data_IF_838159525790
#
_entry.id   IF_838159525790
#
_cell.length_a   1.000
_cell.length_b   1.000
_cell.length_c   1.000
_cell.angle_alpha   90.00
_cell.angle_beta   90.00
_cell.angle_gamma   90.00
#
_symmetry.space_group_name_H-M   'P 1'
#
loop_
_entity.id
_entity.type
_entity.pdbx_description
1 polymer ?
#
# COMPACT_ATOMS: atom_id res chain seq x y z
N UNK A 1 49.85 0.13 -3.20
CA UNK A 1 50.02 1.15 -2.32
C UNK A 1 51.17 1.76 -3.77
N UNK A 2 52.05 1.06 -4.46
CA UNK A 2 52.78 1.61 -5.27
C UNK A 2 52.43 2.65 -6.43
N UNK A 3 51.20 2.32 -6.66
CA UNK A 3 50.31 2.80 -8.02
C UNK A 3 49.17 4.04 -7.06
N UNK A 4 49.09 4.35 -5.89
CA UNK A 4 48.41 4.83 -4.75
C UNK A 4 49.93 6.40 -4.51
N UNK A 5 50.83 5.54 -4.41
CA UNK A 5 52.13 6.74 -4.55
C UNK A 5 52.12 7.58 -6.16
N UNK A 6 52.55 6.81 -7.05
CA UNK A 6 52.33 7.31 -8.33
C UNK A 6 51.38 8.07 -8.79
N UNK A 7 50.30 8.35 -8.66
CA UNK A 7 48.82 9.15 -8.47
C UNK A 7 49.32 10.10 -7.85
N UNK A 8 49.39 10.15 -6.47
CA UNK A 8 49.63 10.97 -5.41
C UNK A 8 50.82 11.90 -5.79
N UNK A 9 52.17 11.50 -6.48
CA UNK A 9 53.47 12.16 -6.98
C UNK A 9 52.66 12.93 -8.35
N UNK A 10 52.18 12.45 -8.99
CA UNK A 10 51.47 12.68 -9.85
C UNK A 10 50.47 14.22 -9.73
N UNK A 11 49.76 14.10 -9.35
CA UNK A 11 48.77 14.96 -8.67
C UNK A 11 49.54 16.11 -8.05
N UNK A 12 50.49 15.62 -7.70
CA UNK A 12 52.09 16.43 -6.51
C UNK A 12 52.50 17.69 -7.39
N UNK A 13 53.49 16.98 -8.16
CA UNK A 13 54.16 17.17 -9.35
C UNK A 13 53.57 18.19 -10.47
N UNK A 14 52.11 18.35 -10.83
CA UNK A 14 51.18 19.08 -11.90
C UNK A 14 50.74 20.36 -10.92
N UNK A 15 50.74 20.55 -9.61
CA UNK A 15 50.27 21.61 -8.63
C UNK A 15 52.28 22.93 -8.30
N UNK A 16 52.23 23.59 -8.84
CA UNK A 16 53.15 24.64 -8.63
C UNK A 16 52.70 25.64 -7.25
N UNK A 17 53.57 25.58 -6.55
CA UNK A 17 53.99 26.02 -5.02
C UNK A 17 52.97 25.81 -3.96
N UNK A 18 52.46 24.05 -4.17
CA UNK A 18 51.83 23.55 -3.33
C UNK A 18 52.31 22.58 -2.37
N UNK A 19 52.48 23.16 -0.82
CA UNK A 19 53.05 22.73 0.59
C UNK A 19 51.75 21.65 0.95
N UNK A 20 52.40 19.80 0.83
CA UNK A 20 51.14 18.99 1.08
C UNK A 20 51.58 19.16 2.52
N UNK A 21 50.15 19.13 3.32
CA UNK A 21 49.73 18.57 4.35
C UNK A 21 49.42 17.44 4.54
N UNK A 22 49.69 16.72 6.20
CA UNK A 22 49.56 15.15 6.18
C UNK A 22 47.67 14.81 6.43
N UNK A 23 47.24 16.12 6.33
CA UNK A 23 45.32 16.54 5.89
C UNK A 23 45.51 15.84 4.72
N UNK A 24 45.73 16.68 3.67
CA UNK A 24 45.85 16.53 2.06
C UNK A 24 46.13 15.29 1.91
N UNK A 25 47.35 14.78 2.42
CA UNK A 25 47.91 13.29 2.04
C UNK A 25 46.88 12.00 2.23
N UNK A 26 46.59 12.46 3.81
CA UNK A 26 45.68 11.31 4.32
C UNK A 26 44.27 11.32 3.42
N UNK A 27 43.81 12.74 2.78
CA UNK A 27 42.73 12.80 2.19
C UNK A 27 42.73 12.02 0.56
N UNK A 28 43.75 12.50 0.18
CA UNK A 28 44.14 11.73 -1.35
C UNK A 28 44.51 10.58 -1.74
N UNK A 29 44.90 9.92 -0.70
CA UNK A 29 45.25 8.29 -0.30
C UNK A 29 44.15 7.89 -0.11
N UNK A 30 43.02 8.29 0.90
CA UNK A 30 41.78 7.76 0.93
C UNK A 30 40.95 8.14 -0.45
N UNK A 31 40.88 8.75 -0.72
CA UNK A 31 39.99 8.82 -2.07
C UNK A 31 40.24 8.31 -3.06
N UNK A 32 41.96 7.92 -3.09
CA UNK A 32 42.51 6.93 -4.34
C UNK A 32 41.84 5.66 -4.10
N UNK A 33 42.38 5.23 -2.62
CA UNK A 33 41.72 3.90 -2.10
C UNK A 33 40.84 3.53 -2.79
N UNK A 34 39.68 4.54 -2.03
CA UNK A 34 38.25 4.55 -2.29
C UNK A 34 37.66 4.83 -4.22
N UNK A 35 38.78 5.41 -4.75
CA UNK A 35 38.58 5.06 -6.32
C UNK A 35 38.77 3.96 -6.69
N UNK A 36 39.86 3.35 -6.44
CA UNK A 36 40.44 1.83 -6.49
C UNK A 36 39.39 0.30 -6.10
N UNK A 37 38.72 0.93 -5.27
CA UNK A 37 37.46 0.25 -4.28
C UNK A 37 36.44 0.33 -5.47
N UNK A 38 36.25 1.58 -6.00
CA UNK A 38 34.89 1.50 -7.02
C UNK A 38 35.06 0.91 -8.76
N UNK A 39 36.05 -0.33 -8.50
CA UNK A 39 35.88 -0.62 -9.34
C UNK A 39 34.73 -2.05 -9.22
N UNK A 40 33.83 -2.00 -8.32
CA UNK A 40 32.61 -2.85 -8.31
C UNK A 40 31.88 -2.06 -8.70
N UNK A 41 30.47 -2.87 -9.61
CA UNK A 41 28.95 -2.51 -9.69
C UNK A 41 28.04 -1.96 -8.78
N UNK A 42 28.39 -0.80 -8.12
CA UNK A 42 27.11 -0.49 -7.07
C UNK A 42 25.98 -0.45 -7.14
N UNK A 43 24.97 -1.33 -6.42
CA UNK A 43 23.74 -1.58 -6.15
C UNK A 43 22.83 0.01 -6.35
N UNK A 44 23.14 0.58 -5.81
CA UNK A 44 22.94 1.68 -5.61
C UNK A 44 22.40 2.72 -7.33
N UNK A 45 23.55 2.49 -8.10
CA UNK A 45 23.62 2.90 -9.44
C UNK A 45 22.61 2.14 -9.83
N UNK A 46 22.87 0.82 -9.80
CA UNK A 46 20.86 -0.53 -10.57
C UNK A 46 19.72 0.40 -10.35
N UNK A 47 19.84 0.54 -8.88
CA UNK A 47 18.54 0.91 -8.13
C UNK A 47 18.10 2.64 -8.83
N UNK A 48 18.90 3.42 -9.31
CA UNK A 48 19.00 4.51 -9.45
C UNK A 48 18.38 4.34 -11.02
N UNK A 49 19.34 3.77 -11.52
CA UNK A 49 19.07 3.70 -13.14
C UNK A 49 17.70 2.96 -13.79
N UNK A 50 17.20 1.60 -12.67
CA UNK A 50 16.22 0.84 -12.72
C UNK A 50 14.70 2.20 -12.51
N UNK A 51 14.87 3.10 -10.92
CA UNK A 51 13.91 4.15 -10.98
C UNK A 51 13.50 5.25 -12.28
N UNK A 52 14.61 5.35 -12.57
CA UNK A 52 14.55 6.48 -13.85
C UNK A 52 13.75 5.71 -15.22
N UNK A 53 14.48 4.62 -15.58
CA UNK A 53 13.59 3.60 -16.39
C UNK A 53 12.14 4.11 -15.71
N UNK A 54 11.22 3.47 -14.71
CA UNK A 54 10.32 3.24 -14.61
C UNK A 54 9.43 4.48 -14.09
N UNK A 55 10.39 5.73 -14.12
CA UNK A 55 9.63 7.32 -14.43
C UNK A 55 9.48 7.59 -15.90
N UNK A 56 10.56 7.17 -16.92
CA UNK A 56 10.18 7.44 -17.95
C UNK A 56 9.12 6.66 -18.73
N UNK A 57 8.93 5.44 -18.22
CA UNK A 57 8.09 4.47 -18.75
C UNK A 57 6.47 4.91 -18.14
N UNK A 58 6.21 6.18 -17.85
CA UNK A 58 5.08 6.87 -16.89
C UNK A 58 4.34 5.83 -15.91
N UNK A 59 5.07 4.95 -15.23
CA UNK A 59 4.66 4.08 -13.98
C UNK A 59 4.29 5.14 -12.72
N UNK A 60 2.65 4.30 -12.47
CA UNK A 60 2.08 5.15 -10.88
C UNK A 60 2.98 6.08 -10.33
N UNK A 61 2.53 7.10 -9.86
CA UNK A 61 3.50 8.13 -8.99
C UNK A 61 4.01 7.08 -7.42
N UNK A 62 2.67 6.72 -6.73
CA UNK A 62 3.30 5.79 -5.93
C UNK A 62 3.64 4.61 -5.72
N UNK A 63 4.47 4.02 -7.34
CA UNK A 63 5.33 2.82 -7.44
C UNK A 63 7.05 3.59 -7.49
N UNK A 64 6.45 4.80 -8.07
CA UNK A 64 8.02 5.67 -8.20
C UNK A 64 8.36 6.14 -6.87
N UNK A 65 7.40 6.51 -6.66
CA UNK A 65 7.61 6.49 -4.49
C UNK A 65 8.04 5.31 -3.24
N UNK A 66 7.25 4.40 -4.01
CA UNK A 66 7.58 3.03 -3.00
C UNK A 66 9.29 2.38 -3.53
N UNK A 67 9.60 2.38 -5.00
CA UNK A 67 10.48 2.48 -5.01
C UNK A 67 11.70 3.03 -4.58
N UNK A 68 11.38 4.39 -4.54
CA UNK A 68 12.57 5.35 -3.81
C UNK A 68 12.69 5.25 -2.81
N UNK A 69 11.61 5.05 -2.02
CA UNK A 69 11.55 4.97 -0.30
C UNK A 69 12.33 3.40 0.01
N UNK A 70 11.85 2.26 -1.29
CA UNK A 70 13.13 1.06 -0.65
C UNK A 70 14.86 1.38 -1.23
N UNK A 71 15.05 2.25 -2.09
CA UNK A 71 16.59 2.27 -2.53
C UNK A 71 17.10 3.01 -1.06
N UNK A 72 16.27 3.92 -0.48
CA UNK A 72 16.50 4.43 0.65
C UNK A 72 16.85 4.05 2.30
N UNK A 73 15.57 3.10 2.12
CA UNK A 73 16.11 2.14 3.38
C UNK A 73 16.87 1.14 2.87
N UNK A 74 17.87 0.65 1.89
CA UNK A 74 18.92 -0.19 1.44
C UNK A 74 19.83 0.28 1.91
N UNK A 75 20.04 2.06 1.45
CA UNK A 75 20.98 2.46 1.38
C UNK A 75 20.73 2.96 3.04
N UNK A 76 20.14 3.30 3.69
CA UNK A 76 19.90 3.38 4.96
C UNK A 76 20.47 1.96 5.95
N UNK A 77 20.92 0.50 5.44
CA UNK A 77 20.74 -0.39 5.74
C UNK A 77 22.62 -0.77 5.96
N UNK A 78 22.96 -0.34 4.29
CA UNK A 78 24.53 -0.78 4.47
C UNK A 78 24.68 0.23 3.11
N UNK A 79 25.94 1.35 3.24
CA UNK A 79 26.20 1.94 1.80
C UNK A 79 27.34 1.19 0.99
N UNK A 80 27.14 1.62 0.08
CA UNK A 80 28.23 0.93 -1.18
C UNK A 80 28.43 -0.41 -0.62
N UNK A 81 26.68 -0.87 -1.21
CA UNK A 81 26.82 -2.20 -1.41
C UNK A 81 26.72 -2.75 -3.38
N UNK A 82 27.71 -3.51 -3.19
CA UNK A 82 28.76 -3.79 -4.63
C UNK A 82 27.31 -5.03 -5.02
N UNK A 83 27.79 -5.24 -6.61
CA UNK A 83 26.27 -6.48 -7.04
C UNK A 83 27.23 -7.84 -6.35
N UNK A 84 28.79 -8.13 -5.90
CA UNK A 84 29.78 -9.12 -5.91
C UNK A 84 29.25 -9.31 -4.48
N UNK A 85 28.69 -8.77 -3.04
CA UNK A 85 28.27 -8.56 -2.53
C UNK A 85 27.07 -9.02 -1.75
N UNK A 86 26.05 -9.55 -2.99
CA UNK A 86 24.82 -9.71 -2.78
C UNK A 86 24.28 -11.35 -2.80
N UNK A 87 25.02 -11.42 -1.71
CA UNK A 87 25.21 -12.90 -1.68
C UNK A 87 23.65 -13.09 -0.79
N UNK A 88 23.56 -14.87 0.37
CA UNK A 88 23.17 -15.00 1.22
C UNK A 88 23.24 -14.02 2.41
N UNK A 89 23.98 -14.07 3.02
CA UNK A 89 24.48 -13.41 4.08
C UNK A 89 23.79 -11.82 3.79
N UNK A 90 24.37 -11.17 2.97
CA UNK A 90 23.56 -9.85 2.80
C UNK A 90 21.67 -10.02 3.09
N UNK A 91 21.36 -10.82 2.90
CA UNK A 91 19.94 -10.81 2.57
C UNK A 91 19.71 -11.37 4.25
N UNK A 92 20.10 -12.20 4.73
CA UNK A 92 20.06 -12.47 5.73
C UNK A 92 19.99 -11.34 7.26
N UNK A 93 21.16 -10.55 6.75
CA UNK A 93 21.65 -9.56 7.96
C UNK A 93 20.58 -8.23 7.46
N UNK A 94 19.68 -7.82 6.03
CA UNK A 94 18.93 -6.92 5.37
C UNK A 94 17.79 -7.34 6.00
N UNK A 95 17.48 -8.47 5.92
CA UNK A 95 15.96 -8.69 6.52
C UNK A 95 15.96 -8.80 8.47
N UNK A 96 17.25 -9.32 8.86
CA UNK A 96 17.44 -9.19 10.40
C UNK A 96 17.17 -7.20 10.93
N UNK A 97 17.24 -6.78 10.16
CA UNK A 97 17.62 -4.75 10.41
C UNK A 97 16.24 -4.82 9.69
N UNK A 98 15.33 -5.10 8.73
CA UNK A 98 14.11 -5.09 8.58
C UNK A 98 13.18 -5.09 9.82
N UNK A 99 13.24 -6.52 10.04
CA UNK A 99 12.39 -6.48 11.19
C UNK A 99 12.60 -6.45 12.42
N UNK A 100 13.73 -6.19 12.81
CA UNK A 100 14.47 -6.01 14.35
C UNK A 100 14.29 -4.53 14.88
N UNK A 101 15.24 -3.97 13.66
CA UNK A 101 15.73 -2.50 13.75
C UNK A 101 14.69 -1.79 13.32
N UNK A 102 14.37 -2.06 12.21
CA UNK A 102 13.13 -0.89 11.21
C UNK A 102 11.92 -1.68 11.87
N UNK A 103 11.58 -2.73 12.48
CA UNK A 103 10.19 -3.16 13.25
C UNK A 103 8.81 -3.17 12.01
N UNK A 104 9.48 -3.68 10.83
CA UNK A 104 8.32 -3.66 10.04
C UNK A 104 7.66 -5.22 9.79
N UNK A 105 6.24 -4.67 9.65
CA UNK A 105 5.32 -5.86 9.56
C UNK A 105 5.64 -6.82 8.39
N UNK A 106 5.63 -7.92 8.08
CA UNK A 106 6.29 -9.01 7.44
C UNK A 106 5.79 -8.37 5.75
N UNK A 107 4.40 -7.99 5.88
CA UNK A 107 4.04 -7.71 4.33
C UNK A 107 4.77 -6.54 3.74
N UNK A 108 5.54 -5.62 4.72
CA UNK A 108 5.74 -4.67 4.06
C UNK A 108 7.31 -5.00 4.20
N UNK A 109 7.98 -5.37 4.52
CA UNK A 109 9.21 -6.34 4.76
C UNK A 109 9.23 -7.36 3.32
N UNK A 110 8.23 -7.94 3.18
CA UNK A 110 8.46 -8.64 1.97
C UNK A 110 8.41 -7.92 0.50
N UNK A 111 8.04 -6.73 0.87
CA UNK A 111 7.87 -5.65 -0.33
C UNK A 111 9.23 -4.88 -0.77
N UNK A 112 10.25 -5.09 0.10
CA UNK A 112 11.06 -4.55 0.04
C UNK A 112 12.28 -5.79 -0.57
N UNK A 113 12.36 -6.78 0.15
CA UNK A 113 12.86 -7.49 -0.74
C UNK A 113 12.52 -8.23 -2.40
N UNK A 114 11.12 -7.69 -2.28
CA UNK A 114 10.63 -7.98 -4.20
C UNK A 114 11.10 -7.00 -4.70
N UNK A 115 11.45 -6.23 -4.31
CA UNK A 115 11.98 -4.59 -4.52
C UNK A 115 13.84 -4.82 -4.81
N UNK A 116 14.39 -5.77 -4.08
CA UNK A 116 15.70 -5.78 -3.88
C UNK A 116 15.91 -7.26 -5.20
N UNK A 117 15.39 -8.24 -4.97
CA UNK A 117 15.08 -9.32 -5.71
C UNK A 117 14.61 -8.77 -7.48
N UNK A 118 14.29 -7.68 -7.27
CA UNK A 118 13.79 -7.21 -8.84
C UNK A 118 15.05 -6.58 -9.51
N UNK A 119 15.19 -5.62 -8.89
CA UNK A 119 17.06 -5.04 -8.82
C UNK A 119 17.76 -6.17 -9.37
N UNK A 120 18.27 -6.61 -8.01
CA UNK A 120 19.07 -8.11 -8.72
C UNK A 120 18.98 -8.79 -9.74
N UNK A 121 17.73 -9.19 -10.58
CA UNK A 121 17.50 -9.54 -11.58
C UNK A 121 17.83 -8.51 -12.66
N UNK A 122 17.26 -7.28 -12.82
CA UNK A 122 17.90 -6.57 -14.22
C UNK A 122 19.61 -6.35 -13.99
N UNK A 123 20.25 -5.91 -12.73
CA UNK A 123 21.47 -6.43 -12.88
C UNK A 123 22.52 -7.57 -13.25
N UNK A 124 21.36 -8.88 -12.89
CA UNK A 124 21.53 -9.83 -13.66
C UNK A 124 22.14 -10.01 -15.09
N UNK A 125 21.13 -9.65 -15.56
CA UNK A 125 20.93 -9.20 -17.24
C UNK A 125 22.02 -8.22 -17.55
N UNK A 126 22.15 -7.17 -17.10
CA UNK A 126 23.75 -6.36 -17.31
C UNK A 126 24.73 -6.85 -17.17
N UNK A 127 25.09 -7.49 -16.35
CA UNK A 127 26.53 -7.63 -15.65
C UNK A 127 25.80 -8.94 -15.09
N UNK A 128 26.28 -10.34 -15.44
CA UNK A 128 26.31 -11.45 -15.57
C UNK A 128 27.06 -12.08 -14.48
N UNK A 129 28.33 -11.77 -14.50
CA UNK A 129 29.28 -12.33 -13.74
C UNK A 129 29.19 -11.83 -12.44
N UNK A 130 28.62 -10.33 -12.06
CA UNK A 130 29.37 -9.79 -11.38
C UNK A 130 28.25 -9.95 -10.14
N UNK A 131 26.81 -10.78 -10.71
CA UNK A 131 25.89 -10.78 -9.63
C UNK A 131 25.60 -12.39 -8.85
N UNK A 132 25.96 -12.49 -7.93
CA UNK A 132 25.40 -13.90 -7.53
C UNK A 132 24.05 -14.83 -7.95
N UNK A 133 24.02 -15.89 -7.65
CA UNK A 133 22.86 -16.31 -8.14
C UNK A 133 21.60 -16.79 -6.57
N UNK A 134 22.22 -16.29 -5.93
CA UNK A 134 21.51 -16.56 -4.16
C UNK A 134 20.47 -15.68 -4.10
N UNK A 135 20.22 -14.71 -4.74
CA UNK A 135 19.07 -13.84 -4.94
C UNK A 135 17.68 -14.85 -5.54
N UNK A 136 18.00 -15.79 -6.94
CA UNK A 136 17.37 -16.72 -7.36
C UNK A 136 16.20 -17.50 -5.90
N UNK A 137 16.94 -17.46 -5.16
CA UNK A 137 16.21 -18.35 -3.93
C UNK A 137 15.63 -17.84 -2.59
N UNK A 138 16.07 -16.25 -2.97
CA UNK A 138 14.89 -15.20 -2.09
C UNK A 138 13.16 -15.90 -2.07
N UNK A 139 12.78 -16.18 -1.07
CA UNK A 139 12.24 -16.55 -0.58
C UNK A 139 10.99 -15.16 0.10
N UNK A 140 9.74 -14.98 0.05
CA UNK A 140 8.74 -14.45 1.00
C UNK A 140 8.88 -14.70 2.51
N UNK A 141 9.34 -14.10 3.54
CA UNK A 141 9.11 -14.22 4.76
C UNK A 141 8.03 -14.59 5.24
N UNK A 142 7.46 -15.81 5.77
CA UNK A 142 5.91 -16.08 5.96
C UNK A 142 5.19 -15.68 7.81
N UNK A 143 4.30 -15.06 7.86
CA UNK A 143 4.04 -14.71 9.80
C UNK A 143 4.78 -15.80 10.31
N UNK A 144 4.92 -15.51 11.26
CA UNK A 144 5.12 -16.87 12.69
C UNK A 144 3.99 -16.99 13.55
N UNK A 145 3.53 -18.42 13.39
CA UNK A 145 2.37 -18.41 14.91
C UNK A 145 1.76 -17.48 15.50
N UNK A 146 2.83 -17.15 16.40
CA UNK A 146 2.79 -15.53 17.66
C UNK A 146 1.80 -14.62 16.31
N UNK A 147 2.38 -13.84 15.34
CA UNK A 147 2.11 -13.22 14.48
C UNK A 147 0.75 -13.02 13.74
N UNK A 148 -0.04 -14.15 13.49
CA UNK A 148 -1.00 -14.82 13.00
C UNK A 148 -1.89 -14.44 13.93
N UNK A 149 -1.14 -15.31 15.66
CA UNK A 149 -2.61 -15.05 16.35
C UNK A 149 -2.32 -13.54 16.60
N UNK A 150 -1.94 -12.71 16.71
CA UNK A 150 -2.23 -11.33 17.28
C UNK A 150 -3.67 -11.05 16.57
N UNK A 151 -3.82 -11.66 15.50
CA UNK A 151 -4.25 -10.92 14.16
C UNK A 151 -5.85 -11.63 14.09
N UNK A 152 -6.05 -12.37 15.52
CA UNK A 152 -7.25 -13.55 15.52
C UNK A 152 -7.70 -12.62 15.97
N UNK A 153 -9.24 -12.62 15.96
CA UNK A 153 -10.58 -11.99 16.33
C UNK A 153 -10.48 -10.30 15.92
N UNK A 154 -9.50 -10.02 15.10
CA UNK A 154 -9.53 -8.65 14.70
C UNK A 154 -10.59 -8.47 13.62
N UNK A 155 -11.58 -7.58 14.34
CA UNK A 155 -12.74 -7.23 13.76
C UNK A 155 -12.19 -6.34 12.13
N UNK A 156 -12.94 -6.94 10.82
CA UNK A 156 -12.99 -5.85 9.99
C UNK A 156 -13.76 -5.34 9.96
N UNK A 157 -13.62 -4.23 10.35
CA UNK A 157 -15.22 -3.19 10.42
C UNK A 157 -15.55 -2.66 9.15
N UNK A 158 -17.15 -2.51 9.55
CA UNK A 158 -18.29 -2.71 8.18
C UNK A 158 -19.06 -2.25 9.03
N UNK A 159 -20.11 -1.34 8.29
CA UNK A 159 -21.70 -0.40 8.37
C UNK A 159 -22.11 -1.28 8.38
N UNK A 160 -23.18 -1.59 9.38
CA UNK A 160 -24.51 -2.60 9.49
C UNK A 160 -26.11 -1.26 8.57
N UNK A 161 -27.24 -2.08 8.91
CA UNK A 161 -27.79 -1.10 8.04
C UNK A 161 -28.50 -0.09 8.61
N UNK A 162 -28.73 -0.51 10.03
CA UNK A 162 -28.91 -0.08 11.37
C UNK A 162 -28.54 1.65 11.39
N UNK A 163 -27.06 1.27 11.44
CA UNK A 163 -25.69 2.32 11.03
C UNK A 163 -26.40 3.47 9.93
N UNK A 164 -26.30 2.63 8.52
CA UNK A 164 -26.39 3.52 7.63
C UNK A 164 -27.47 3.76 7.82
N UNK A 165 -28.76 4.01 8.28
CA UNK A 165 -30.08 4.31 8.65
C UNK A 165 -30.28 5.67 9.55
N UNK A 166 -29.18 5.20 10.50
CA UNK A 166 -29.07 6.21 11.11
C UNK A 166 -27.80 7.59 11.33
N UNK A 167 -27.27 7.38 9.78
CA UNK A 167 -26.60 7.98 9.31
C UNK A 167 -27.33 9.04 8.17
N UNK A 168 -28.19 8.11 7.64
CA UNK A 168 -29.04 9.13 6.48
C UNK A 168 -29.45 10.35 6.85
N UNK A 169 -30.43 9.95 8.44
CA UNK A 169 -31.03 10.31 9.01
C UNK A 169 -31.02 11.51 10.08
N UNK A 170 -29.30 11.76 10.35
CA UNK A 170 -28.76 12.33 11.06
C UNK A 170 -28.90 14.10 10.91
N UNK A 171 -29.44 14.84 11.02
CA UNK A 171 -29.50 16.75 11.16
C UNK A 171 -27.93 17.12 11.58
N UNK A 172 -27.43 17.13 10.11
CA UNK A 172 -26.26 18.33 9.89
C UNK A 172 -26.52 19.27 9.61
N UNK A 173 -25.81 20.12 10.55
CA UNK A 173 -25.53 21.48 10.08
C UNK A 173 -24.46 22.09 9.10
N UNK A 174 -23.15 21.64 9.29
CA UNK A 174 -21.90 21.76 8.75
C UNK A 174 -22.38 21.17 7.00
N UNK A 175 -22.20 22.03 6.02
CA UNK A 175 -22.26 21.74 4.64
C UNK A 175 -20.76 20.86 4.70
N UNK A 176 -19.42 20.48 5.02
CA UNK A 176 -18.54 19.52 5.07
C UNK A 176 -19.26 18.02 5.48
N UNK A 177 -19.83 17.96 6.36
CA UNK A 177 -20.13 16.80 6.65
C UNK A 177 -21.44 16.43 5.62
N UNK A 178 -22.65 17.48 5.58
CA UNK A 178 -23.83 17.56 4.33
C UNK A 178 -22.88 15.92 3.24
N UNK A 179 -21.69 17.57 2.49
CA UNK A 179 -21.19 16.78 1.35
C UNK A 179 -20.65 15.55 1.41
N UNK A 180 -19.57 14.73 2.68
CA UNK A 180 -19.40 13.85 3.02
C UNK A 180 -19.78 13.04 3.13
N UNK A 181 -21.43 13.18 3.53
CA UNK A 181 -22.31 11.85 3.65
C UNK A 181 -22.82 11.46 2.42
N UNK A 182 -23.11 12.91 1.20
CA UNK A 182 -23.03 12.68 -0.23
C UNK A 182 -22.57 11.46 -0.47
N UNK A 183 -21.08 11.71 -0.27
CA UNK A 183 -20.05 10.54 -0.71
C UNK A 183 -19.76 9.36 -0.07
N UNK A 184 -20.25 9.50 1.41
CA UNK A 184 -20.75 7.97 1.95
C UNK A 184 -21.74 7.31 1.42
N UNK A 185 -22.93 7.88 0.61
CA UNK A 185 -24.02 7.27 0.19
C UNK A 185 -23.88 6.20 -1.08
N UNK A 186 -22.63 7.02 -1.89
CA UNK A 186 -22.00 6.44 -3.56
C UNK A 186 -21.34 5.48 -2.72
N UNK A 187 -20.48 5.39 -2.07
CA UNK A 187 -19.19 4.86 -1.78
C UNK A 187 -20.02 3.32 -1.34
N UNK A 188 -20.82 3.25 -0.59
CA UNK A 188 -21.62 2.18 0.04
C UNK A 188 -22.62 1.46 -0.52
N UNK A 189 -22.86 1.88 -1.91
CA UNK A 189 -24.05 1.38 -2.91
C UNK A 189 -23.06 1.14 -3.77
N UNK A 190 -22.25 1.82 -4.19
CA UNK A 190 -21.57 1.39 -5.18
C UNK A 190 -20.02 0.30 -5.24
N UNK A 191 -19.74 0.43 -4.03
CA UNK A 191 -18.41 -0.75 -3.46
C UNK A 191 -17.07 0.18 -4.61
N UNK A 192 -17.07 1.42 -4.98
CA UNK A 192 -16.14 1.79 -5.97
C UNK A 192 -14.59 2.28 -4.60
N UNK A 193 -13.70 2.19 -5.47
CA UNK A 193 -12.45 2.28 -4.46
C UNK A 193 -12.12 4.04 -4.30
N UNK A 194 -12.01 4.29 -3.57
CA UNK A 194 -11.63 5.81 -2.53
C UNK A 194 -11.25 6.81 -3.79
N UNK A 195 -10.60 6.35 -4.51
CA UNK A 195 -10.00 6.57 -5.60
C UNK A 195 -10.57 7.19 -6.51
N UNK A 196 -10.84 6.37 -7.12
CA UNK A 196 -11.84 6.34 -8.30
C UNK A 196 -14.04 7.17 -7.53
N UNK A 197 -14.13 6.84 -6.39
CA UNK A 197 -15.05 7.36 -5.83
C UNK A 197 -15.09 8.93 -5.96
N UNK A 198 -13.94 9.49 -5.26
CA UNK A 198 -13.69 10.80 -5.39
C UNK A 198 -13.21 11.47 -6.45
N UNK A 199 -13.50 11.09 -7.20
CA UNK A 199 -12.95 11.41 -9.10
C UNK A 199 -14.07 10.94 -10.07
N UNK A 200 -15.40 10.90 -9.35
CA UNK A 200 -16.36 10.58 -10.45
C UNK A 200 -17.23 12.24 -10.45
N UNK A 201 -17.60 12.04 -11.57
CA UNK A 201 -18.26 13.33 -11.96
C UNK A 201 -19.63 12.96 -12.36
N UNK A 202 -20.26 13.51 -12.66
CA UNK A 202 -21.99 13.73 -12.35
C UNK A 202 -22.26 13.58 -13.78
N UNK A 203 -21.27 13.09 -14.74
CA UNK A 203 -21.43 12.96 -16.31
C UNK A 203 -21.02 11.65 -16.64
N UNK A 204 -20.45 11.49 -15.85
CA UNK A 204 -20.18 9.48 -15.57
C UNK A 204 -21.50 8.36 -15.66
N UNK A 205 -22.70 9.44 -15.06
CA UNK A 205 -23.95 8.81 -15.07
C UNK A 205 -24.65 9.15 -15.76
N UNK A 206 -25.61 7.91 -16.29
CA UNK A 206 -26.16 7.83 -17.73
C UNK A 206 -27.81 7.79 -16.89
N UNK A 207 -28.45 9.28 -16.93
CA UNK A 207 -30.03 9.36 -16.41
C UNK A 207 -31.29 9.07 -17.62
N UNK A 208 -30.47 8.73 -18.91
CA UNK A 208 -31.69 8.50 -19.64
C UNK A 208 -31.76 7.01 -19.29
N UNK A 209 -31.65 6.08 -19.45
CA UNK A 209 -31.26 4.62 -19.36
C UNK A 209 -31.34 4.11 -18.22
N UNK A 210 -33.56 3.66 -17.84
CA UNK A 210 -34.12 3.30 -16.59
C UNK A 210 -32.71 1.72 -16.68
N UNK A 211 -32.24 1.58 -15.21
CA UNK A 211 -31.39 0.33 -15.36
C UNK A 211 -29.91 -0.08 -15.98
N UNK A 212 -29.49 0.94 -16.59
CA UNK A 212 -27.77 1.29 -16.99
C UNK A 212 -27.24 1.26 -15.79
N UNK A 213 -26.22 0.13 -16.17
CA UNK A 213 -25.38 0.52 -15.33
C UNK A 213 -23.79 1.24 -15.14
N UNK A 214 -23.78 1.92 -14.19
CA UNK A 214 -22.55 2.80 -14.32
C UNK A 214 -21.34 2.14 -14.61
N UNK A 215 -20.46 2.25 -16.09
CA UNK A 215 -19.43 1.53 -16.27
C UNK A 215 -18.16 2.05 -15.60
N UNK A 216 -17.38 2.09 -14.76
CA UNK A 216 -16.16 2.71 -14.08
C UNK A 216 -15.08 1.73 -14.20
N UNK A 217 -14.01 2.55 -15.25
CA UNK A 217 -12.89 1.90 -15.15
C UNK A 217 -11.87 2.05 -14.15
N UNK A 218 -11.67 1.35 -13.35
CA UNK A 218 -11.20 1.17 -12.19
C UNK A 218 -9.35 1.77 -12.03
N UNK A 219 -9.04 2.69 -11.74
CA UNK A 219 -7.38 2.87 -11.80
C UNK A 219 -6.36 2.05 -11.99
N UNK A 220 -6.28 1.37 -10.31
CA UNK A 220 -5.43 0.39 -10.10
C UNK A 220 -5.44 -0.88 -10.95
N UNK A 221 -6.80 -1.53 -11.42
CA UNK A 221 -6.48 -2.54 -11.83
C UNK A 221 -7.02 -2.45 -13.57
N UNK A 222 -7.39 -1.78 -14.35
CA UNK A 222 -7.99 -1.07 -15.14
C UNK A 222 -8.91 -1.91 -15.60
N UNK A 223 -9.96 -2.34 -14.48
CA UNK A 223 -10.86 -3.57 -15.06
C UNK A 223 -12.12 -2.55 -15.19
N UNK A 224 -12.83 -3.04 -15.21
CA UNK A 224 -14.44 -2.21 -15.44
C UNK A 224 -14.89 -2.96 -14.66
N UNK A 225 -15.73 -2.04 -13.45
CA UNK A 225 -17.23 -2.33 -12.40
C UNK A 225 -18.51 -1.66 -13.29
N UNK A 226 -19.07 -2.92 -13.04
CA UNK A 226 -20.66 -2.50 -13.99
C UNK A 226 -21.44 -2.18 -12.27
N UNK A 227 -22.14 -0.96 -12.10
CA UNK A 227 -22.66 -0.53 -10.60
C UNK A 227 -23.74 -0.43 -11.04
N UNK A 228 -24.52 -0.93 -10.84
CA UNK A 228 -26.26 -0.11 -10.32
C UNK A 228 -26.40 0.34 -9.50
N UNK A 229 -27.33 1.82 -10.29
CA UNK A 229 -27.76 3.09 -9.67
C UNK A 229 -28.34 2.73 -8.73
N UNK A 230 -28.84 2.84 -7.50
CA UNK A 230 -29.32 2.32 -6.55
C UNK A 230 -30.41 3.61 -6.26
N UNK A 231 -31.75 3.35 -5.81
CA UNK A 231 -32.33 4.61 -5.33
C UNK A 231 -31.52 5.61 -4.33
N UNK A 232 -30.95 5.32 -3.46
CA UNK A 232 -30.28 6.07 -2.50
C UNK A 232 -29.07 6.99 -3.64
N UNK A 233 -28.51 6.45 -4.28
CA UNK A 233 -27.61 7.16 -4.73
C UNK A 233 -28.08 8.06 -6.62
N UNK A 234 -29.42 7.50 -6.53
CA UNK A 234 -30.32 8.16 -7.57
C UNK A 234 -30.39 9.52 -6.85
N UNK A 235 -30.88 9.64 -5.67
CA UNK A 235 -31.08 10.76 -4.74
C UNK A 235 -29.88 11.71 -4.72
N UNK A 236 -28.96 11.14 -3.91
CA UNK A 236 -27.99 11.95 -4.22
C UNK A 236 -27.31 12.56 -5.40
N UNK A 237 -27.78 12.00 -6.53
CA UNK A 237 -27.24 12.42 -8.13
C UNK A 237 -28.01 13.76 -7.92
N UNK A 238 -29.18 14.29 -7.86
CA UNK A 238 -29.76 14.98 -7.60
C UNK A 238 -29.26 16.51 -7.43
N UNK A 239 -28.12 16.35 -6.26
CA UNK A 239 -27.38 17.27 -5.70
C UNK A 239 -25.85 16.91 -5.58
N UNK A 240 -25.44 16.68 -6.45
CA UNK A 240 -24.27 15.92 -6.94
C UNK A 240 -23.46 16.71 -5.58
N UNK A 241 -22.38 16.29 -5.09
CA UNK A 241 -21.18 16.25 -3.66
C UNK A 241 -20.02 17.00 -4.63
N UNK A 242 -19.66 17.92 -3.67
CA UNK A 242 -18.15 18.78 -4.29
C UNK A 242 -17.33 18.00 -4.25
N UNK A 243 -16.06 18.04 -4.79
CA UNK A 243 -14.83 17.35 -4.66
C UNK A 243 -14.24 17.49 -3.45
N UNK A 244 -13.76 16.44 -2.76
CA UNK A 244 -13.27 16.80 -1.72
C UNK A 244 -11.80 15.82 -1.52
N UNK A 245 -10.33 16.10 -0.74
CA UNK A 245 -9.76 15.47 -0.56
C UNK A 245 -9.76 14.14 0.17
N UNK A 246 -9.15 12.72 0.15
CA UNK A 246 -9.04 11.54 0.47
C UNK A 246 -9.19 11.97 2.18
N UNK A 247 -8.04 12.72 2.35
CA UNK A 247 -7.74 12.99 4.22
C UNK A 247 -8.71 13.68 4.99
N UNK A 248 -9.27 15.02 4.28
CA UNK A 248 -10.53 15.55 4.84
C UNK A 248 -12.15 14.50 4.70
N UNK A 249 -12.17 13.48 4.02
CA UNK A 249 -13.01 12.60 3.66
C UNK A 249 -13.32 11.55 4.50
N UNK A 250 -11.86 11.13 4.95
CA UNK A 250 -11.90 10.17 6.14
C UNK A 250 -11.84 10.86 7.84
N UNK A 251 -11.21 11.99 7.62
CA UNK A 251 -11.93 12.90 9.01
C UNK A 251 -12.94 13.15 8.89
N UNK A 252 -14.08 13.60 7.92
CA UNK A 252 -15.14 14.09 8.31
C UNK A 252 -16.20 12.62 8.42
N UNK A 253 -15.88 11.41 8.16
CA UNK A 253 -16.50 10.38 7.80
C UNK A 253 -16.29 9.42 9.29
N UNK A 254 -15.31 10.00 9.73
CA UNK A 254 -15.01 9.70 11.63
C UNK A 254 -15.89 10.64 12.37
N UNK A 255 -16.39 12.23 12.00
CA UNK A 255 -16.98 12.76 12.81
C UNK A 255 -18.67 12.24 12.76
N UNK A 256 -19.07 11.91 11.32
CA UNK A 256 -20.27 11.31 11.03
C UNK A 256 -21.00 10.07 11.71
N UNK A 257 -19.81 8.88 11.57
CA UNK A 257 -20.05 8.04 12.41
C UNK A 257 -20.16 8.61 13.72
N UNK A 258 -19.08 8.80 14.52
CA UNK A 258 -19.17 9.61 16.04
C UNK A 258 -20.60 10.35 16.49
N UNK A 259 -21.12 10.92 15.48
CA UNK A 259 -22.34 11.63 16.00
C UNK A 259 -23.49 10.83 15.53
N UNK A 260 -23.45 10.00 14.84
CA UNK A 260 -24.17 8.21 14.55
C UNK A 260 -24.38 6.97 15.21
N UNK A 261 -23.90 7.68 16.73
CA UNK A 261 -23.67 6.98 17.61
C UNK A 261 -22.77 5.32 17.54
N UNK A 262 -21.42 5.74 16.56
CA UNK A 262 -20.86 4.17 16.54
C UNK A 262 -19.91 4.33 17.68
N UNK A 263 -20.21 4.23 19.02
CA UNK A 263 -19.30 4.48 20.31
C UNK A 263 -19.27 2.90 20.56
N UNK A 264 -19.67 1.83 20.27
CA UNK A 264 -19.33 0.40 20.73
C UNK A 264 -17.75 0.03 20.69
N UNK A 265 -17.04 -0.27 21.66
CA UNK A 265 -15.68 -0.68 21.63
C UNK A 265 -15.43 -1.80 20.45
N UNK A 266 -14.58 -2.18 19.58
CA UNK A 266 -14.32 -2.91 18.85
C UNK A 266 -12.45 -3.37 19.04
N UNK A 267 -12.04 -4.64 18.52
CA UNK A 267 -10.76 -4.66 18.31
C UNK A 267 -10.51 -4.78 17.08
N UNK A 268 -9.89 -3.59 16.21
CA UNK A 268 -9.37 -3.73 14.88
C UNK A 268 -8.03 -3.19 15.05
N UNK A 269 -7.59 -3.23 13.44
CA UNK A 269 -6.36 -2.58 13.17
C UNK A 269 -6.39 -0.79 12.76
N UNK A 270 -5.31 -0.19 13.73
CA UNK A 270 -5.11 0.76 13.43
C UNK A 270 -4.08 1.22 13.04
N UNK A 271 -3.55 2.41 12.25
CA UNK A 271 -2.39 3.01 11.74
C UNK A 271 -2.17 4.04 12.98
N UNK A 272 -0.70 3.69 13.90
CA UNK A 272 -0.50 4.64 14.53
C UNK A 272 0.74 4.83 14.13
N UNK A 273 0.90 6.45 14.53
CA UNK A 273 2.66 7.18 14.37
C UNK A 273 3.43 6.91 15.55
N UNK A 274 4.33 5.97 15.64
CA UNK A 274 5.66 5.79 16.51
C UNK A 274 6.74 6.67 16.13
N UNK A 275 7.93 6.69 17.10
CA UNK A 275 9.07 7.09 16.85
C UNK A 275 9.55 6.80 15.79
N UNK A 276 9.50 5.29 15.41
CA UNK A 276 10.02 4.86 13.74
C UNK A 276 8.70 4.84 12.52
N UNK A 277 7.96 5.97 12.51
CA UNK A 277 6.97 5.67 11.49
C UNK A 277 6.03 5.38 12.34
N UNK A 278 5.00 5.45 10.90
CA UNK A 278 3.77 4.57 10.92
C UNK A 278 3.63 3.39 10.98
N UNK A 279 3.04 2.73 11.90
CA UNK A 279 2.87 1.08 11.94
C UNK A 279 1.41 1.09 12.25
N UNK A 280 1.00 -0.71 11.61
CA UNK A 280 -0.16 -0.68 12.07
C UNK A 280 -0.04 -1.21 12.88
N UNK A 281 -1.06 -1.43 13.99
CA UNK A 281 -1.29 -2.15 15.43
C UNK A 281 -2.59 -2.51 15.79
N UNK A 282 -2.87 -3.40 16.51
CA UNK A 282 -4.25 -4.12 16.88
C UNK A 282 -4.61 -3.38 18.27
N UNK A 283 -5.77 -2.91 18.15
CA UNK A 283 -6.10 -2.20 19.59
C UNK A 283 -7.52 -1.99 19.81
N UNK A 284 -7.87 -2.12 20.51
CA UNK A 284 -9.35 -1.76 21.25
C UNK A 284 -9.76 -0.56 21.18
N UNK A 285 -10.97 0.01 20.47
CA UNK A 285 -10.92 1.77 20.57
C UNK A 285 -12.47 1.75 19.62
N UNK A 286 -12.75 2.74 20.26
CA UNK A 286 -14.52 2.76 19.94
C UNK A 286 -14.95 2.78 17.90
N UNK A 287 -15.79 2.16 17.45
CA UNK A 287 -16.06 1.39 16.35
C UNK A 287 -15.48 2.51 15.41
N UNK A 288 -16.30 4.10 15.62
CA UNK A 288 -16.40 4.93 14.87
C UNK A 288 -14.53 5.74 14.46
N UNK A 289 -13.75 5.37 15.06
CA UNK A 289 -12.30 5.64 14.74
C UNK A 289 -11.08 4.83 14.35
N UNK A 290 -12.21 3.59 13.75
CA UNK A 290 -11.29 2.67 12.47
C UNK A 290 -12.50 3.28 11.44
N UNK A 291 -13.40 3.76 11.30
CA UNK A 291 -14.02 4.07 10.01
C UNK A 291 -13.11 4.73 8.91
N UNK A 292 -13.23 4.16 7.46
CA UNK A 292 -12.62 5.12 6.61
C UNK A 292 -13.20 4.21 5.15
N UNK A 293 -13.08 5.17 4.29
CA UNK A 293 -13.21 5.23 2.83
C UNK A 293 -13.48 3.37 2.54
N UNK A 294 -12.29 3.11 3.06
CA UNK A 294 -12.08 1.40 2.60
C UNK A 294 -13.09 0.53 2.95
N UNK A 295 -14.00 0.80 4.24
CA UNK A 295 -15.25 0.26 4.87
C UNK A 295 -16.50 0.16 4.21
N UNK A 296 -16.56 0.88 2.81
CA UNK A 296 -17.75 1.00 1.86
C UNK A 296 -17.62 -0.37 0.97
N UNK A 297 -16.54 -0.51 0.39
CA UNK A 297 -16.26 -1.54 -0.86
C UNK A 297 -16.45 -2.98 0.34
N UNK A 298 -16.30 -3.30 1.51
CA UNK A 298 -16.45 -3.98 2.53
C UNK A 298 -17.42 -4.22 2.96
N UNK A 299 -18.07 -3.25 3.23
CA UNK A 299 -19.46 -3.05 3.80
C UNK A 299 -20.40 -3.87 2.46
N UNK A 300 -20.87 -3.61 1.60
CA UNK A 300 -21.18 -3.71 0.46
C UNK A 300 -21.21 -5.33 0.01
N UNK A 301 -19.25 -5.65 -0.07
CA UNK A 301 -19.83 -7.06 0.03
C UNK A 301 -20.35 -7.87 0.97
N UNK A 302 -20.04 -7.28 2.09
CA UNK A 302 -20.33 -8.29 3.31
C UNK A 302 -22.01 -8.02 3.13
N UNK A 303 -22.86 -6.82 2.66
CA UNK A 303 -24.24 -7.21 3.08
C UNK A 303 -25.17 -7.86 2.24
N UNK A 304 -24.08 -8.27 0.63
CA UNK A 304 -24.61 -9.08 -0.65
C UNK A 304 -24.01 -9.97 -0.52
N UNK A 305 -22.83 -10.64 0.04
CA UNK A 305 -22.22 -11.79 0.63
C UNK A 305 -23.30 -12.96 0.90
N UNK A 306 -23.45 -14.44 -0.16
CA UNK A 306 -24.51 -15.11 0.77
C UNK A 306 -25.82 -14.85 0.33
N UNK A 307 -26.29 -13.60 -0.44
CA UNK A 307 -27.97 -13.21 -1.26
C UNK A 307 -27.35 -13.61 -2.57
N UNK A 308 -26.63 -13.06 -3.05
CA UNK A 308 -26.47 -13.04 -5.01
C UNK A 308 -24.94 -14.00 -4.93
N UNK A 309 -24.98 -13.92 -6.10
CA UNK A 309 -23.67 -14.85 -6.63
C UNK A 309 -22.38 -13.80 -6.28
N UNK A 310 -21.21 -14.73 -5.96
CA UNK A 310 -20.07 -13.85 -5.90
C UNK A 310 -19.79 -13.28 -7.04
N UNK A 311 -19.93 -14.09 -8.20
CA UNK A 311 -19.76 -13.26 -9.51
C UNK A 311 -20.20 -11.99 -9.73
N UNK A 312 -21.41 -12.10 -9.02
CA UNK A 312 -22.24 -10.63 -9.71
C UNK A 312 -21.74 -9.57 -8.85
N UNK A 313 -21.27 -9.86 -7.72
CA UNK A 313 -21.13 -8.85 -6.51
C UNK A 313 -19.68 -8.51 -7.04
N UNK A 314 -19.16 -9.25 -7.73
CA UNK A 314 -17.40 -8.99 -8.19
C UNK A 314 -16.84 -8.09 -9.51
N UNK A 315 -18.86 -8.58 -10.23
CA UNK A 315 -18.75 -7.79 -11.01
C UNK A 315 -18.95 -6.12 -10.86
N UNK A 316 -19.89 -5.62 -9.97
CA UNK A 316 -20.02 -4.43 -9.31
C UNK A 316 -18.95 -3.79 -8.40
N UNK A 317 -17.87 -5.07 -7.83
CA UNK A 317 -16.98 -4.46 -7.00
C UNK A 317 -15.75 -4.41 -7.61
N UNK A 318 -15.11 -4.84 -8.89
CA UNK A 318 -14.48 -4.78 -10.05
C UNK A 318 -13.53 -5.69 -9.06
N UNK A 319 -13.22 -6.54 -8.32
CA UNK A 319 -13.10 -7.51 -8.21
C UNK A 319 -12.04 -8.99 -9.39
N UNK A 320 -10.98 -8.88 -9.47
CA UNK A 320 -10.19 -10.07 -10.83
C UNK A 320 -10.38 -11.66 -10.48
N UNK A 321 -9.68 -11.55 -8.99
CA UNK A 321 -10.03 -13.24 -8.06
C UNK A 321 -11.10 -13.26 -7.20
N UNK A 322 -11.34 -14.65 -6.90
CA UNK A 322 -12.88 -15.35 -5.46
C UNK A 322 -11.74 -15.02 -4.55
N UNK A 323 -10.11 -14.85 -4.72
CA UNK A 323 -9.58 -14.73 -3.22
C UNK A 323 -9.23 -13.85 -2.83
N UNK A 324 -9.08 -12.73 -3.56
CA UNK A 324 -9.53 -11.32 -3.27
C UNK A 324 -10.27 -10.53 -3.03
N UNK A 325 -11.09 -11.13 -3.29
CA UNK A 325 -13.34 -11.16 -2.92
C UNK A 325 -13.17 -11.26 -1.62
N UNK A 326 -12.91 -12.56 -1.16
CA UNK A 326 -13.13 -13.07 -0.05
C UNK A 326 -12.98 -12.81 1.02
N UNK A 327 -11.47 -11.90 0.70
CA UNK A 327 -10.37 -11.01 1.58
C UNK A 327 -11.06 -9.85 2.34
N UNK A 328 -12.37 -9.36 1.61
CA UNK A 328 -12.97 -8.21 2.16
C UNK A 328 -14.25 -8.66 2.94
N UNK A 329 -14.79 -10.36 2.84
CA UNK A 329 -15.72 -10.79 3.64
C UNK A 329 -15.44 -10.78 4.80
N UNK A 330 -16.24 -10.33 5.62
CA UNK A 330 -16.45 -10.66 7.03
C UNK A 330 -16.03 -12.31 7.51
N UNK A 331 -15.78 -12.52 8.19
CA UNK A 331 -15.63 -14.25 8.34
C UNK A 331 -17.08 -13.88 9.32
N UNK A 332 -18.53 -14.61 8.35
CA UNK A 332 -19.43 -15.00 8.63
C UNK A 332 -19.49 -16.54 9.73
N UNK A 333 -20.17 -16.23 11.01
CA UNK A 333 -20.20 -17.39 12.05
C UNK A 333 -20.54 -18.58 10.89
N UNK A 334 -20.35 -20.22 10.85
CA UNK A 334 -21.07 -21.25 10.11
C UNK A 334 -22.62 -20.69 10.70
N UNK A 335 -23.14 -20.85 9.80
CA UNK A 335 -25.24 -20.36 10.70
C UNK A 335 -24.95 -21.93 10.45
N UNK A 336 -25.40 -22.63 11.38
CA UNK A 336 -25.77 -24.08 11.51
C UNK A 336 -27.45 -24.09 11.19
N UNK A 337 -28.28 -23.21 11.30
CA UNK A 337 -29.64 -23.42 10.92
C UNK A 337 -29.54 -23.74 9.59
N UNK A 338 -28.56 -23.29 8.79
CA UNK A 338 -29.35 -23.24 7.39
C UNK A 338 -29.08 -24.66 7.21
N UNK A 339 -27.76 -25.34 7.52
CA UNK A 339 -27.56 -26.71 7.39
C UNK A 339 -28.72 -27.91 7.98
N UNK A 340 -29.21 -27.41 9.73
CA UNK A 340 -30.67 -27.78 10.04
C UNK A 340 -31.94 -27.96 8.63
N UNK A 341 -32.04 -27.09 8.29
CA UNK A 341 -32.76 -26.34 7.52
C UNK A 341 -32.30 -27.26 5.59
N UNK A 342 -31.54 -27.31 5.18
CA UNK A 342 -31.35 -28.36 4.31
C UNK A 342 -31.45 -30.11 4.60
N UNK A 343 -31.31 -30.32 5.65
CA UNK A 343 -31.44 -31.74 6.26
C UNK A 343 -32.48 -31.77 6.26
N UNK A 344 -33.57 -30.99 6.60
CA UNK A 344 -35.06 -31.11 6.69
C UNK A 344 -35.68 -31.36 5.13
N UNK A 345 -35.21 -30.63 4.38
CA UNK A 345 -35.70 -30.57 2.81
C UNK A 345 -35.35 -31.77 2.20
N UNK A 346 -34.69 -32.90 2.61
CA UNK A 346 -34.14 -33.90 2.12
C UNK A 346 -34.58 -35.22 2.75
#
# INVERSE_FOLDING_TARGET
>A
LENCIKEVESDFNNRIDFIPTESWFTKTCSEFLNSEKRNGFLLDDVMTAFIKKQTKLERAENTIKDNKQSQNIINSFKDNIELADCTFNLFDEFTEYLRFEKKYAVSNLNRKIRFLKTILKEAKRKYPNEVPDDFRDLEPLRETKAEKNKKEGVYKVTFTNEELTTISNLKLKRDSLINARKWLTIGVNTAVRVSDLLNLTLNEFDFDIKNSPLKKQQQKTQSFAHIPILPPVQEVLKDFPHKISSQKFDKYLKEICELAGMTNIVKSSKSVKTTKGWRVKVVEDKKYTFCSSHMFRRSFITKYFGKLPNQEIMKVSGHKSEREFLGYVQKVETNFKIWEDLYKEN
#
